data_IF_744749762012
#
_entry.id   IF_744749762012
#
_cell.length_a   1.000
_cell.length_b   1.000
_cell.length_c   1.000
_cell.angle_alpha   90.00
_cell.angle_beta   90.00
_cell.angle_gamma   90.00
#
_symmetry.space_group_name_H-M   'P 1'
#
loop_
_entity.id
_entity.type
_entity.pdbx_description
1 polymer ?
#
# COMPACT_ATOMS: atom_id res chain seq x y z
N UNK A 1 11.58 48.62 32.29
CA UNK A 1 10.63 48.29 31.28
C UNK A 1 9.68 47.39 31.92
N UNK A 2 8.32 48.62 31.83
CA UNK A 2 7.79 48.05 32.34
C UNK A 2 6.53 46.96 31.53
N UNK A 3 6.25 46.02 31.86
CA UNK A 3 5.27 45.19 31.89
C UNK A 3 4.01 45.54 32.50
N UNK A 4 2.73 45.85 31.45
CA UNK A 4 1.79 46.23 32.30
C UNK A 4 0.66 44.91 32.64
N UNK A 5 0.02 45.25 33.86
CA UNK A 5 -0.87 44.37 34.70
C UNK A 5 -1.24 43.33 33.96
N UNK A 6 -2.09 43.74 32.88
CA UNK A 6 -3.05 42.74 32.13
C UNK A 6 -2.15 41.91 31.15
N UNK A 7 -0.78 42.26 30.62
CA UNK A 7 -0.49 41.21 30.04
C UNK A 7 -0.19 39.78 30.67
N UNK A 8 -0.35 39.66 32.25
CA UNK A 8 -0.32 38.86 32.78
C UNK A 8 -1.14 37.67 32.22
N UNK A 9 -2.53 38.13 32.42
CA UNK A 9 -3.78 37.07 32.66
C UNK A 9 -3.93 36.71 30.48
N UNK A 10 -3.62 38.38 29.71
CA UNK A 10 -3.36 37.73 28.49
C UNK A 10 -2.28 36.21 28.14
N UNK A 11 -1.42 36.54 28.91
CA UNK A 11 -0.20 35.25 28.06
C UNK A 11 -1.24 34.10 28.72
N UNK A 12 -1.59 33.64 30.07
CA UNK A 12 -2.09 32.22 30.09
C UNK A 12 -3.39 32.09 29.45
N UNK A 13 -4.37 32.57 29.07
CA UNK A 13 -5.07 32.71 27.92
C UNK A 13 -4.91 32.43 26.69
N UNK A 14 -3.79 33.23 25.94
CA UNK A 14 -2.76 32.29 24.76
C UNK A 14 -2.21 31.17 24.95
N UNK A 15 -1.80 30.58 26.21
CA UNK A 15 -0.96 29.34 26.04
C UNK A 15 -2.30 28.29 26.46
N UNK A 16 -3.29 28.21 26.82
CA UNK A 16 -4.72 27.57 27.00
C UNK A 16 -5.35 27.33 25.75
N UNK A 17 -5.46 28.17 25.30
CA UNK A 17 -6.19 28.31 23.55
C UNK A 17 -4.93 27.96 22.38
N UNK A 18 -3.61 27.73 22.45
CA UNK A 18 -2.84 27.41 22.00
C UNK A 18 -2.65 25.91 22.08
N UNK A 19 -3.16 25.06 23.52
CA UNK A 19 -3.06 23.84 23.76
C UNK A 19 -4.73 23.23 23.53
N UNK A 20 -5.69 23.94 23.59
CA UNK A 20 -7.21 23.60 23.36
C UNK A 20 -7.07 23.44 21.28
N UNK A 21 -6.76 24.10 20.96
CA UNK A 21 -6.29 24.39 19.35
C UNK A 21 -5.83 22.78 18.93
N UNK A 22 -4.48 23.24 19.61
CA UNK A 22 -3.97 22.06 19.02
C UNK A 22 -4.40 20.83 19.34
N UNK A 23 -4.67 20.51 20.58
CA UNK A 23 -5.53 19.04 20.94
C UNK A 23 -6.34 18.68 19.55
N UNK A 24 -7.41 20.01 19.50
CA UNK A 24 -8.73 19.62 18.96
C UNK A 24 -8.42 19.53 17.17
N UNK A 25 -7.19 20.38 16.78
CA UNK A 25 -6.57 19.83 15.19
C UNK A 25 -6.05 18.60 15.36
N UNK A 26 -5.10 18.25 16.19
CA UNK A 26 -4.48 17.10 15.83
C UNK A 26 -4.85 16.06 16.32
N UNK A 27 -6.23 15.82 17.06
CA UNK A 27 -7.27 14.55 17.37
C UNK A 27 -7.85 14.44 16.39
N UNK A 28 -8.91 15.70 15.98
CA UNK A 28 -9.96 15.52 14.96
C UNK A 28 -10.00 16.41 14.08
N UNK A 29 -9.69 17.61 13.86
CA UNK A 29 -9.14 18.19 12.56
C UNK A 29 -8.38 17.47 11.41
N UNK A 30 -7.95 16.25 11.95
CA UNK A 30 -6.64 15.45 11.00
C UNK A 30 -5.22 16.57 10.63
N UNK A 31 -5.12 17.57 11.76
CA UNK A 31 -3.74 18.16 11.55
C UNK A 31 -2.83 17.04 11.58
N UNK A 32 -1.68 17.38 11.10
CA UNK A 32 -0.61 16.45 10.85
C UNK A 32 1.18 17.78 10.87
N UNK A 33 1.74 16.88 11.53
CA UNK A 33 3.55 17.59 11.20
C UNK A 33 3.37 17.68 9.93
N UNK A 34 4.80 18.33 9.34
CA UNK A 34 5.09 18.62 7.79
C UNK A 34 5.69 17.56 7.22
N UNK A 35 6.57 16.81 8.27
CA UNK A 35 7.30 15.56 8.16
C UNK A 35 6.14 14.24 7.93
N UNK A 36 5.42 14.05 8.86
CA UNK A 36 4.26 12.82 8.87
C UNK A 36 3.46 13.34 7.55
N UNK A 37 3.30 14.70 7.15
CA UNK A 37 2.40 14.67 5.91
C UNK A 37 3.16 14.52 4.55
N UNK A 38 4.48 14.63 4.62
CA UNK A 38 5.19 14.67 3.46
C UNK A 38 5.90 12.74 3.16
N UNK A 39 5.68 12.16 4.16
CA UNK A 39 6.09 10.70 4.59
C UNK A 39 4.55 9.85 3.85
N UNK A 40 3.43 10.77 4.11
CA UNK A 40 2.13 9.97 3.75
C UNK A 40 2.02 10.75 2.48
N UNK A 41 2.31 11.26 1.77
CA UNK A 41 2.78 12.11 0.71
C UNK A 41 3.23 10.74 -0.73
N UNK A 42 4.63 11.14 -0.10
CA UNK A 42 5.26 9.94 -0.21
C UNK A 42 4.76 8.38 -0.63
N UNK A 43 4.45 7.87 0.43
CA UNK A 43 3.53 6.41 0.87
C UNK A 43 2.84 6.19 -0.38
N UNK A 44 1.85 7.45 -0.63
CA UNK A 44 0.96 7.41 -1.53
C UNK A 44 1.16 7.23 -2.68
N UNK A 45 2.08 8.18 -3.43
CA UNK A 45 2.40 7.67 -4.54
C UNK A 45 3.30 7.12 -5.17
N UNK A 46 4.17 6.02 -4.18
CA UNK A 46 4.36 5.04 -3.84
C UNK A 46 3.84 3.57 -3.93
N UNK A 47 2.62 3.80 -3.86
CA UNK A 47 1.29 2.54 -3.62
C UNK A 47 0.37 3.13 -5.40
N UNK A 48 0.67 4.57 -5.28
CA UNK A 48 -0.25 4.23 -6.88
C UNK A 48 0.42 3.81 -7.87
N UNK A 49 1.38 4.25 -8.02
CA UNK A 49 2.91 3.54 -8.82
C UNK A 49 2.91 1.92 -8.96
N UNK A 50 2.92 1.64 -7.68
CA UNK A 50 2.91 0.36 -7.90
C UNK A 50 1.14 -0.35 -8.27
N UNK A 51 0.38 0.07 -7.77
CA UNK A 51 -1.01 -0.25 -8.32
C UNK A 51 -1.33 -0.12 -9.52
N UNK A 52 -0.64 0.98 -10.51
CA UNK A 52 -0.59 1.25 -11.59
C UNK A 52 0.09 0.45 -12.85
N UNK A 53 1.34 -0.43 -11.96
CA UNK A 53 2.44 -1.15 -12.14
C UNK A 53 1.39 -2.74 -12.10
N UNK A 54 0.53 -2.89 -11.55
CA UNK A 54 0.15 -4.20 -11.26
C UNK A 54 -0.57 -4.91 -12.89
N UNK A 55 -1.14 -4.11 -13.56
CA UNK A 55 -1.84 -4.51 -14.96
C UNK A 55 -0.48 -4.79 -15.52
N UNK A 56 0.62 -4.24 -15.56
CA UNK A 56 2.33 -4.52 -16.37
C UNK A 56 2.38 -6.09 -15.98
N UNK A 57 2.69 -6.10 -14.65
CA UNK A 57 2.87 -7.49 -13.85
C UNK A 57 2.31 -8.82 -14.46
N UNK A 58 0.72 -8.58 -14.29
CA UNK A 58 -0.50 -9.40 -15.25
C UNK A 58 0.21 -9.37 -16.74
N UNK A 59 0.23 -8.60 -17.27
CA UNK A 59 0.44 -8.55 -19.33
C UNK A 59 1.58 -9.33 -19.26
N UNK A 60 3.03 -9.34 -18.72
CA UNK A 60 3.69 -10.01 -18.40
C UNK A 60 3.40 -11.04 -17.78
N UNK A 61 2.85 -11.79 -16.82
CA UNK A 61 2.85 -13.17 -16.72
C UNK A 61 1.61 -13.75 -17.55
N UNK A 62 0.65 -13.23 -18.50
CA UNK A 62 0.07 -13.78 -19.55
C UNK A 62 0.89 -14.21 -20.67
N UNK A 63 1.93 -13.18 -20.96
CA UNK A 63 2.69 -13.07 -21.75
C UNK A 63 3.96 -14.29 -21.94
N UNK A 64 4.17 -14.62 -20.56
CA UNK A 64 5.31 -15.62 -20.38
C UNK A 64 4.75 -17.04 -20.85
N UNK A 65 5.80 -17.66 -21.52
CA UNK A 65 5.76 -18.95 -22.27
C UNK A 65 5.92 -19.98 -20.92
N UNK A 66 6.37 -19.81 -20.02
CA UNK A 66 6.90 -20.24 -19.00
C UNK A 66 5.56 -20.41 -17.43
N UNK A 67 4.74 -19.25 -17.97
CA UNK A 67 3.65 -18.83 -17.17
C UNK A 67 2.86 -19.96 -16.21
N UNK A 68 2.96 -21.41 -16.34
CA UNK A 68 2.21 -22.44 -16.00
C UNK A 68 2.93 -23.27 -14.99
N UNK A 69 4.64 -23.16 -15.56
CA UNK A 69 5.40 -24.05 -14.75
C UNK A 69 5.94 -22.64 -12.93
N UNK A 70 5.99 -21.41 -13.43
CA UNK A 70 6.34 -20.44 -12.50
C UNK A 70 5.21 -20.52 -11.38
N UNK A 71 3.39 -20.50 -12.49
CA UNK A 71 2.53 -20.58 -11.23
C UNK A 71 2.55 -21.61 -10.51
N UNK A 72 2.59 -22.70 -10.62
CA UNK A 72 2.74 -23.65 -9.70
C UNK A 72 3.89 -23.82 -8.84
N UNK A 73 5.02 -23.79 -9.28
CA UNK A 73 5.82 -22.89 -8.35
C UNK A 73 5.94 -21.83 -6.88
N UNK A 74 4.87 -20.66 -7.42
CA UNK A 74 4.23 -20.10 -6.90
C UNK A 74 3.26 -20.27 -5.89
N UNK A 75 2.74 -21.26 -6.55
CA UNK A 75 1.09 -22.16 -5.55
C UNK A 75 2.15 -23.24 -4.40
N UNK A 76 2.93 -23.53 -4.72
CA UNK A 76 3.78 -24.41 -3.73
C UNK A 76 4.88 -23.83 -2.92
N UNK A 77 5.06 -22.59 -3.45
CA UNK A 77 5.60 -21.98 -2.55
C UNK A 77 5.23 -21.28 -1.18
N UNK A 78 5.69 -21.44 0.18
CA UNK A 78 5.59 -20.79 1.58
C UNK A 78 4.67 -19.66 1.13
N UNK A 79 3.40 -18.95 1.88
CA UNK A 79 3.30 -17.66 1.91
C UNK A 79 4.24 -16.62 2.34
N UNK A 80 4.96 -16.51 2.99
CA UNK A 80 5.89 -15.70 2.74
C UNK A 80 7.33 -15.81 1.74
N UNK A 81 7.25 -16.73 0.89
CA UNK A 81 8.37 -16.70 -0.23
C UNK A 81 7.67 -16.89 -1.34
N UNK A 82 6.14 -16.88 -1.37
CA UNK A 82 5.54 -16.47 -2.83
C UNK A 82 5.66 -15.32 -3.40
N UNK A 83 6.09 -14.15 -2.36
CA UNK A 83 6.61 -12.96 -3.13
C UNK A 83 8.02 -12.77 -3.69
N UNK A 84 8.74 -13.60 -3.27
CA UNK A 84 10.09 -13.89 -3.87
C UNK A 84 10.30 -14.78 -5.03
N UNK A 85 9.01 -15.62 -4.73
CA UNK A 85 8.61 -16.62 -6.52
C UNK A 85 8.01 -15.46 -6.97
N UNK A 86 7.41 -14.73 -7.47
CA UNK A 86 6.83 -13.62 -8.36
C UNK A 86 8.25 -12.76 -8.62
N UNK A 87 9.26 -12.33 -7.86
CA UNK A 87 10.24 -11.11 -8.15
C UNK A 87 11.36 -12.33 -8.69
N UNK A 88 11.48 -13.92 -8.36
CA UNK A 88 12.19 -14.51 -9.31
C UNK A 88 11.52 -14.79 -10.45
N UNK A 89 10.35 -14.91 -11.14
CA UNK A 89 9.70 -14.73 -12.40
C UNK A 89 9.64 -13.69 -13.12
N UNK A 90 10.33 -12.78 -12.29
CA UNK A 90 11.12 -11.50 -13.42
C UNK A 90 9.17 -10.38 -13.61
N UNK A 91 8.23 -11.05 -12.92
CA UNK A 91 6.94 -10.25 -13.15
C UNK A 91 7.05 -9.46 -12.14
N UNK A 92 7.47 -9.03 -11.49
CA UNK A 92 7.11 -7.60 -10.41
C UNK A 92 9.10 -6.79 -10.44
N UNK A 93 9.35 -6.69 -12.09
CA UNK A 93 10.50 -5.69 -12.61
C UNK A 93 9.39 -4.48 -13.29
N UNK A 94 10.22 -3.72 -13.02
CA UNK A 94 9.83 -2.73 -13.73
C UNK A 94 10.04 -2.57 -15.16
N UNK A 95 9.65 -2.50 -16.32
CA UNK A 95 10.22 -2.38 -18.07
C UNK A 95 11.12 -1.21 -17.59
N UNK A 96 12.63 -1.26 -17.77
CA UNK A 96 13.24 -0.34 -18.28
C UNK A 96 13.96 -0.28 -16.62
N UNK A 97 13.93 -1.47 -15.76
CA UNK A 97 14.68 -1.39 -14.47
C UNK A 97 15.29 -2.63 -14.18
N UNK A 98 16.25 -3.22 -13.77
CA UNK A 98 17.08 -4.23 -13.42
C UNK A 98 16.76 -5.28 -12.19
N UNK A 99 15.60 -4.48 -11.28
CA UNK A 99 15.80 -4.97 -10.13
C UNK A 99 14.23 -4.95 -9.91
N UNK A 100 14.08 -6.28 -9.27
CA UNK A 100 12.41 -6.39 -9.04
C UNK A 100 12.33 -5.64 -7.57
N UNK A 101 11.03 -4.89 -7.90
CA UNK A 101 10.19 -4.07 -7.07
C UNK A 101 9.09 -5.13 -5.87
N UNK A 102 9.86 -5.48 -4.34
CA UNK A 102 9.26 -6.13 -3.39
C UNK A 102 7.76 -5.76 -3.66
N UNK A 103 7.52 -4.51 -3.89
CA UNK A 103 5.80 -4.22 -3.54
C UNK A 103 4.79 -4.35 -4.63
N UNK A 104 5.44 -4.27 -6.05
CA UNK A 104 4.75 -4.91 -6.86
C UNK A 104 4.80 -5.99 -7.05
N UNK A 105 5.71 -6.82 -6.38
CA UNK A 105 5.27 -8.35 -6.23
C UNK A 105 4.52 -8.58 -5.19
N UNK A 106 4.11 -8.43 -4.19
CA UNK A 106 3.27 -8.18 -3.44
C UNK A 106 1.73 -7.72 -3.62
N UNK A 107 1.52 -6.81 -4.35
CA UNK A 107 0.29 -6.59 -5.42
C UNK A 107 -0.17 -7.27 -6.55
N UNK A 108 0.61 -7.74 -7.71
CA UNK A 108 0.54 -8.74 -7.84
C UNK A 108 0.28 -9.93 -7.47
N UNK A 109 0.76 -10.44 -6.54
CA UNK A 109 0.27 -12.03 -6.29
C UNK A 109 -1.06 -11.57 -5.28
N UNK A 110 -1.52 -10.61 -4.70
CA UNK A 110 -3.00 -10.03 -4.65
C UNK A 110 -4.05 -10.66 -5.72
N UNK A 111 -3.42 -9.79 -7.25
CA UNK A 111 -4.55 -9.57 -7.87
C UNK A 111 -4.56 -10.69 -8.73
N UNK A 112 -3.47 -11.59 -8.40
CA UNK A 112 -2.96 -13.45 -9.72
C UNK A 112 -4.11 -14.24 -8.83
N UNK A 113 -5.11 -13.74 -7.18
CA UNK A 113 -5.51 -14.78 -6.60
C UNK A 113 -5.17 -16.16 -6.48
N UNK A 114 -3.95 -16.60 -5.85
CA UNK A 114 -3.39 -17.39 -6.19
C UNK A 114 -4.41 -18.61 -5.66
N UNK A 115 -5.18 -18.31 -4.55
CA UNK A 115 -5.81 -19.01 -3.86
C UNK A 115 -7.18 -19.55 -4.33
N UNK A 116 -7.57 -18.90 -5.37
CA UNK A 116 -8.69 -19.05 -6.36
C UNK A 116 -8.52 -20.28 -7.27
N UNK A 117 -8.60 -21.07 -6.51
CA UNK A 117 -8.85 -22.87 -6.92
C UNK A 117 -9.87 -22.64 -8.03
N UNK A 118 -9.85 -22.94 -9.35
CA UNK A 118 -10.44 -22.35 -10.32
C UNK A 118 -12.48 -22.95 -9.91
N UNK A 119 -12.77 -22.59 -9.80
CA UNK A 119 -14.46 -22.25 -9.71
C UNK A 119 -14.70 -23.88 -9.99
N UNK A 120 -14.74 -24.41 -9.21
CA UNK A 120 -15.58 -25.57 -8.96
C UNK A 120 -17.20 -25.02 -9.67
N UNK A 121 -17.76 -26.03 -11.35
CA UNK A 121 -18.56 -25.31 -11.63
C UNK A 121 -19.84 -25.53 -10.55
N UNK A 122 -20.39 -24.76 -10.27
CA UNK A 122 -21.53 -23.91 -9.15
C UNK A 122 -23.12 -24.78 -9.81
N UNK A 123 -23.23 -26.29 -9.73
CA UNK A 123 -23.84 -27.23 -9.42
C UNK A 123 -24.76 -27.15 -10.21
N UNK A 124 -24.83 -27.61 -11.50
CA UNK A 124 -25.40 -28.49 -12.12
C UNK A 124 -26.69 -29.43 -11.36
N UNK A 125 -27.33 -28.74 -10.49
CA UNK A 125 -28.46 -29.99 -9.81
C UNK A 125 -29.65 -29.44 -10.86
N UNK A 126 -29.60 -30.08 -12.04
CA UNK A 126 -30.93 -30.49 -12.59
C UNK A 126 -31.76 -31.47 -11.65
N UNK A 127 -33.37 -31.03 -10.72
CA UNK A 127 -33.88 -32.19 -10.82
C UNK A 127 -35.44 -31.11 -10.59
N UNK A 128 -35.94 -31.85 -11.73
CA UNK A 128 -37.39 -32.25 -11.98
C UNK A 128 -38.29 -30.79 -12.01
#
# INVERSE_FOLDING_TARGET
MNTPEWLKPGIYGALIGAVCVGVVGFTWGGWVTGGTANDRAMAMSRNDVVASMVPVCLDMARSDPARAEKMETIRAASTYQRRDAVMSAGWATVPGTDAPNRDIAQACLAALDIDRSPERPENAIDEG
#
